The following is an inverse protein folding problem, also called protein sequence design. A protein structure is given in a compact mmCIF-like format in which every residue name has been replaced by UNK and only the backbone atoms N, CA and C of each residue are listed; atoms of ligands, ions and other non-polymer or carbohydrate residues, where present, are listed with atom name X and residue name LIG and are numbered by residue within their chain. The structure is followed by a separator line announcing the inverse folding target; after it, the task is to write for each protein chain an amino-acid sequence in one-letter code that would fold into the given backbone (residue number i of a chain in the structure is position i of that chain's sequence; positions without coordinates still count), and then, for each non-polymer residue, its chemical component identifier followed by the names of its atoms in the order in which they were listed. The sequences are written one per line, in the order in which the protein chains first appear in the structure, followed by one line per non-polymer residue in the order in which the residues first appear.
data_IF_229703720247
#
_entry.id   IF_229703720247
#
_cell.length_a   1.000
_cell.length_b   1.000
_cell.length_c   1.000
_cell.angle_alpha   90.00
_cell.angle_beta   90.00
_cell.angle_gamma   90.00
#
_symmetry.space_group_name_H-M   'P 1'
#
loop_
_entity.id
_entity.type
_entity.pdbx_description
1 polymer ?
#
# COMPACT_ATOMS: atom_id res chain seq x y z
N UNK A 1 -20.42 -12.19 0.79
CA UNK A 1 -20.38 -10.45 1.39
C UNK A 1 -19.75 -10.29 1.76
N UNK A 2 -18.28 -9.52 1.87
CA UNK A 2 -17.44 -9.44 2.97
C UNK A 2 -17.95 -8.96 4.48
N UNK A 3 -17.36 -9.23 5.35
CA UNK A 3 -17.60 -8.94 6.81
C UNK A 3 -18.17 -7.65 6.83
N UNK A 4 -17.17 -6.20 6.52
CA UNK A 4 -17.77 -4.53 6.16
C UNK A 4 -18.73 -4.79 5.52
N UNK A 5 -19.19 -5.12 4.50
CA UNK A 5 -20.65 -4.84 3.81
C UNK A 5 -21.57 -5.29 5.06
N UNK A 6 -21.52 -6.56 5.70
CA UNK A 6 -22.52 -7.05 5.92
C UNK A 6 -23.16 -6.51 7.32
N UNK A 7 -21.76 -5.92 7.96
CA UNK A 7 -21.64 -4.72 9.13
C UNK A 7 -22.21 -3.37 8.94
N UNK A 8 -22.03 -2.93 7.60
CA UNK A 8 -22.86 -1.82 7.29
C UNK A 8 -24.53 -2.02 6.81
N UNK A 9 -24.64 -3.29 6.42
CA UNK A 9 -26.37 -3.56 5.94
C UNK A 9 -27.07 -3.73 7.58
N UNK A 10 -26.09 -4.38 8.49
CA UNK A 10 -27.17 -4.85 9.55
C UNK A 10 -27.21 -3.11 10.51
N UNK A 11 -26.33 -2.59 9.91
CA UNK A 11 -26.08 -0.75 10.94
C UNK A 11 -27.53 0.06 10.34
N UNK A 12 -27.77 0.06 8.85
CA UNK A 12 -28.44 0.35 7.77
C UNK A 12 -29.75 0.02 8.45
N UNK A 13 -29.94 -1.01 8.46
CA UNK A 13 -31.21 -1.45 9.30
C UNK A 13 -31.62 -1.39 10.80
N UNK A 14 -30.27 -1.33 11.46
CA UNK A 14 -30.76 -0.51 12.85
C UNK A 14 -30.85 1.09 13.28
N UNK A 15 -30.40 1.30 11.96
CA UNK A 15 -30.89 3.58 11.87
C UNK A 15 -32.33 3.10 11.47
N UNK A 16 -32.66 2.51 10.33
CA UNK A 16 -33.86 3.03 10.08
C UNK A 16 -34.99 2.27 10.69
N UNK A 17 -34.60 0.92 11.28
CA UNK A 17 -35.83 0.67 12.37
C UNK A 17 -35.99 1.93 13.92
N UNK A 18 -34.70 2.40 14.14
CA UNK A 18 -34.85 3.51 14.98
C UNK A 18 -35.43 4.72 14.77
N UNK A 19 -35.18 5.11 13.36
CA UNK A 19 -35.84 6.43 12.72
C UNK A 19 -37.14 6.13 12.74
N UNK A 20 -37.90 4.95 12.14
CA UNK A 20 -39.39 4.22 12.15
C UNK A 20 -39.75 4.22 13.38
N UNK A 21 -39.20 3.99 14.77
CA UNK A 21 -39.67 3.63 15.72
C UNK A 21 -39.98 5.12 16.39
N UNK A 22 -39.03 6.32 16.03
CA UNK A 22 -39.10 7.89 17.06
C UNK A 22 -39.90 8.19 16.18
N UNK A 23 -40.21 7.60 14.89
CA UNK A 23 -41.47 8.86 13.95
C UNK A 23 -42.58 8.21 14.58
N UNK A 24 -43.13 6.71 14.94
CA UNK A 24 -44.46 6.67 15.40
C UNK A 24 -44.90 7.68 16.55
N UNK A 25 -43.71 8.23 17.32
CA UNK A 25 -44.19 8.50 18.55
C UNK A 25 -44.96 9.80 18.76
N UNK A 26 -46.29 10.13 19.37
CA UNK A 26 -47.11 10.68 19.86
C UNK A 26 -45.99 12.87 20.37
N UNK A 27 -45.32 11.95 21.46
CA UNK A 27 -44.54 13.09 21.70
C UNK A 27 -43.47 13.93 20.60
N UNK A 28 -43.62 15.47 21.15
CA UNK A 28 -42.51 16.53 20.87
C UNK A 28 -41.10 16.40 20.97
N UNK A 29 -40.82 15.52 21.86
CA UNK A 29 -39.36 15.18 23.06
C UNK A 29 -39.30 13.77 23.24
N UNK A 30 -38.14 13.23 23.52
CA UNK A 30 -37.93 11.75 23.80
C UNK A 30 -37.44 11.73 24.99
N UNK A 31 -38.44 11.53 25.76
CA UNK A 31 -37.90 11.28 27.48
C UNK A 31 -37.91 10.39 27.94
N UNK A 32 -38.80 9.40 27.23
CA UNK A 32 -38.83 7.77 28.31
C UNK A 32 -37.46 7.29 27.99
N UNK A 33 -37.26 6.82 29.12
CA UNK A 33 -36.03 5.88 29.40
C UNK A 33 -35.85 5.14 28.29
N UNK A 34 -37.11 4.16 27.86
CA UNK A 34 -36.72 2.73 27.01
C UNK A 34 -36.31 3.69 25.69
N UNK A 35 -37.00 4.21 25.29
CA UNK A 35 -36.91 4.98 23.63
C UNK A 35 -35.06 5.36 23.65
N UNK A 36 -34.77 6.18 25.06
CA UNK A 36 -33.64 6.81 25.05
C UNK A 36 -32.12 5.60 24.32
N UNK A 37 -32.52 4.98 25.79
CA UNK A 37 -31.22 3.31 25.50
C UNK A 37 -31.41 2.87 24.73
N UNK A 38 -32.49 2.67 23.61
CA UNK A 38 -32.46 1.97 22.68
C UNK A 38 -32.06 2.68 21.57
N UNK A 39 -32.14 3.99 21.42
CA UNK A 39 -31.26 4.97 20.82
C UNK A 39 -29.81 4.96 20.79
N UNK A 40 -29.19 4.74 22.28
CA UNK A 40 -28.25 4.57 22.61
C UNK A 40 -27.72 3.17 22.68
N UNK A 41 -28.18 2.37 22.66
CA UNK A 41 -27.63 0.93 22.16
C UNK A 41 -27.41 1.13 20.56
N UNK A 42 -28.27 1.79 19.46
CA UNK A 42 -28.39 1.48 18.16
C UNK A 42 -26.92 2.54 17.95
N UNK A 43 -26.74 3.49 18.70
CA UNK A 43 -25.07 4.62 18.49
C UNK A 43 -24.05 3.25 18.75
N UNK A 44 -24.01 2.54 19.95
CA UNK A 44 -23.51 1.90 20.63
C UNK A 44 -22.93 0.38 19.69
N UNK A 45 -23.86 -0.04 18.76
CA UNK A 45 -23.59 -0.92 18.42
C UNK A 45 -22.97 -0.65 16.97
N UNK A 46 -23.28 0.91 16.25
CA UNK A 46 -21.98 1.39 15.50
C UNK A 46 -20.46 1.61 15.70
N UNK A 47 -20.33 2.03 17.06
CA UNK A 47 -18.69 2.70 17.43
C UNK A 47 -18.12 1.68 18.24
N UNK A 48 -18.66 0.07 18.68
CA UNK A 48 -17.88 -1.01 19.66
C UNK A 48 -17.81 -2.04 18.31
N UNK A 49 -18.95 -2.78 17.36
CA UNK A 49 -19.15 -3.64 17.05
C UNK A 49 -19.56 -3.25 15.52
N UNK A 50 -19.59 -2.34 14.59
CA UNK A 50 -19.46 -2.08 13.26
C UNK A 50 -18.50 -1.48 12.55
N UNK A 51 -18.18 -0.21 13.43
CA UNK A 51 -17.18 0.54 13.22
C UNK A 51 -15.84 -0.58 12.95
N UNK A 52 -15.58 -0.65 13.77
CA UNK A 52 -14.15 -1.32 13.56
C UNK A 52 -14.01 -2.24 12.48
N UNK A 53 -14.51 -3.27 12.30
CA UNK A 53 -14.91 -3.90 10.77
C UNK A 53 -14.72 -3.49 9.94
N UNK A 54 -15.39 -2.21 9.81
CA UNK A 54 -15.57 -1.33 8.29
C UNK A 54 -14.45 -0.54 7.94
N UNK A 55 -13.31 -0.27 9.37
CA UNK A 55 -12.37 0.28 9.35
C UNK A 55 -11.02 -0.70 9.06
N UNK A 56 -11.11 -1.74 8.75
CA UNK A 56 -10.36 -3.01 8.45
C UNK A 56 -9.90 -2.54 7.31
N UNK A 57 -11.16 -2.34 6.08
CA UNK A 57 -11.63 -2.05 4.68
C UNK A 57 -11.39 -0.91 4.29
N UNK A 58 -11.87 0.12 4.84
CA UNK A 58 -12.28 1.58 4.39
C UNK A 58 -11.83 2.34 4.99
N UNK A 59 -10.65 3.82 4.78
CA UNK A 59 -10.36 4.66 5.40
C UNK A 59 -11.02 5.29 6.81
N UNK A 60 -10.63 5.91 7.71
CA UNK A 60 -11.72 6.29 8.60
C UNK A 60 -12.29 7.26 8.23
N UNK A 61 -11.69 8.68 7.49
CA UNK A 61 -12.33 9.62 6.66
C UNK A 61 -13.68 9.33 5.66
N UNK A 62 -13.59 7.98 5.34
CA UNK A 62 -14.57 7.13 4.46
C UNK A 62 -16.44 7.53 5.85
N UNK A 63 -16.14 6.83 6.99
CA UNK A 63 -17.35 6.71 7.72
C UNK A 63 -17.41 7.77 8.78
N UNK A 64 -16.82 9.08 8.53
CA UNK A 64 -16.77 10.39 9.61
C UNK A 64 -17.74 10.76 9.66
N UNK A 65 -18.77 10.73 8.85
CA UNK A 65 -19.92 11.49 8.36
C UNK A 65 -21.22 10.76 9.39
N UNK A 66 -20.60 8.97 9.37
CA UNK A 66 -21.43 8.08 9.99
C UNK A 66 -21.21 8.34 11.85
N UNK A 67 -20.17 8.68 11.90
CA UNK A 67 -19.59 8.67 13.81
C UNK A 67 -20.20 10.17 13.61
N UNK A 68 -20.00 11.33 13.01
CA UNK A 68 -20.94 12.72 13.61
C UNK A 68 -22.21 12.53 13.59
N UNK A 69 -22.93 12.00 12.95
CA UNK A 69 -24.41 11.65 13.16
C UNK A 69 -24.98 11.34 13.97
N UNK A 70 -24.41 9.59 13.96
CA UNK A 70 -24.61 8.65 15.71
C UNK A 70 -23.88 8.97 17.11
N UNK A 71 -23.36 9.99 16.44
CA UNK A 71 -22.61 11.11 17.90
C UNK A 71 -23.62 11.84 18.42
N UNK A 72 -24.22 12.56 17.51
CA UNK A 72 -25.07 13.27 17.71
C UNK A 72 -26.59 12.89 18.11
N UNK A 73 -26.72 12.03 17.80
CA UNK A 73 -27.89 10.66 18.49
C UNK A 73 -27.44 10.31 19.84
N UNK A 74 -26.17 10.17 19.92
CA UNK A 74 -25.74 9.88 21.64
C UNK A 74 -25.96 10.70 22.61
N UNK A 75 -25.13 11.71 22.00
CA UNK A 75 -25.35 13.29 22.51
C UNK A 75 -26.85 13.90 23.41
N UNK A 76 -27.76 13.44 22.25
CA UNK A 76 -28.67 14.16 22.14
C UNK A 76 -29.95 13.26 23.51
N UNK A 77 -29.57 12.02 23.48
CA UNK A 77 -30.11 10.84 24.29
C UNK A 77 -29.27 11.98 26.10
N UNK A 78 -28.59 12.33 26.27
CA UNK A 78 -28.25 13.05 27.99
C UNK A 78 -29.13 14.34 27.45
N UNK A 79 -29.91 14.97 26.99
CA UNK A 79 -30.59 16.28 27.15
C UNK A 79 -32.18 16.10 26.72
N UNK A 80 -32.69 14.60 26.80
CA UNK A 80 -34.01 15.19 26.36
C UNK A 80 -34.29 15.61 25.04
N UNK A 81 -33.54 15.25 24.19
CA UNK A 81 -33.98 16.41 23.07
C UNK A 81 -35.45 16.25 22.15
N UNK A 82 -35.39 17.27 21.11
CA UNK A 82 -36.71 17.25 20.19
C UNK A 82 -36.66 15.95 19.84
N UNK A 83 -37.76 15.58 19.30
CA UNK A 83 -38.01 14.12 18.31
C UNK A 83 -37.59 14.52 16.96
N UNK A 84 -37.56 15.89 16.27
CA UNK A 84 -37.29 16.07 15.38
C UNK A 84 -35.61 15.96 15.28
N UNK A 85 -34.79 16.17 16.67
CA UNK A 85 -33.64 16.31 15.75
C UNK A 85 -33.26 14.87 15.81
N UNK A 86 -33.79 13.94 16.69
CA UNK A 86 -33.08 12.15 16.61
C UNK A 86 -33.58 12.04 14.96
N UNK A 87 -34.70 12.40 14.47
CA UNK A 87 -34.68 12.05 12.94
C UNK A 87 -33.95 12.58 11.78
N UNK A 88 -33.95 14.01 12.17
CA UNK A 88 -32.38 14.54 11.53
C UNK A 88 -31.27 13.89 10.80
N UNK A 89 -30.83 13.58 12.54
CA UNK A 89 -29.68 12.92 12.29
C UNK A 89 -29.35 11.12 12.07
N UNK A 90 -30.49 10.80 12.04
CA UNK A 90 -30.70 9.15 12.11
C UNK A 90 -30.99 9.01 10.39
N UNK A 91 -31.59 10.21 9.90
CA UNK A 91 -31.87 10.02 8.74
C UNK A 91 -30.66 10.58 7.71
N UNK A 92 -29.59 11.41 8.45
CA UNK A 92 -28.28 11.59 7.70
C UNK A 92 -27.29 10.56 8.02
N UNK A 93 -26.96 10.03 9.23
CA UNK A 93 -26.81 8.49 8.99
C UNK A 93 -27.10 7.39 8.08
N UNK A 94 -28.16 7.66 8.04
CA UNK A 94 -28.62 6.70 6.62
C UNK A 94 -28.20 6.59 5.52
N UNK A 95 -28.17 8.12 5.00
CA UNK A 95 -27.56 8.36 3.81
C UNK A 95 -26.35 8.54 3.74
N UNK A 96 -25.60 8.55 4.75
CA UNK A 96 -24.01 8.37 5.14
C UNK A 96 -23.52 6.81 5.00
N UNK A 97 -24.39 6.33 5.65
CA UNK A 97 -24.12 4.16 6.06
C UNK A 97 -24.68 3.91 4.36
N UNK A 98 -25.50 4.61 3.49
CA UNK A 98 -25.78 4.34 2.13
C UNK A 98 -24.71 4.50 1.25
N UNK A 99 -24.05 5.68 1.57
CA UNK A 99 -22.58 6.10 0.46
C UNK A 99 -21.64 5.29 0.65
N UNK A 100 -21.19 4.82 2.55
CA UNK A 100 -20.35 3.70 2.71
C UNK A 100 -20.46 2.65 2.39
N UNK A 101 -21.66 2.19 1.98
CA UNK A 101 -21.92 1.12 1.29
C UNK A 101 -21.71 0.85 -0.03
N UNK A 102 -21.84 1.66 -0.95
CA UNK A 102 -21.57 1.99 -2.54
C UNK A 102 -19.54 2.41 -2.40
N UNK A 103 -19.11 3.04 -1.36
CA UNK A 103 -17.74 2.39 -1.28
C UNK A 103 -17.15 1.30 -1.35
N UNK A 104 -18.39 0.05 -0.83
CA UNK A 104 -17.52 -1.35 -0.53
C UNK A 104 -18.48 -2.27 -1.67
N UNK A 105 -18.94 -1.55 -2.20
CA UNK A 105 -19.59 -2.37 -3.78
C UNK A 105 -18.73 -1.96 -4.96
N UNK A 106 -18.13 -1.02 -5.07
CA UNK A 106 -17.20 -1.16 -5.55
C UNK A 106 -15.64 -1.94 -5.58
N UNK A 107 -15.37 -2.66 -6.54
CA UNK A 107 -14.17 -3.78 -6.44
C UNK A 107 -12.99 -2.83 -5.78
N UNK A 108 -12.38 -3.35 -4.72
CA UNK A 108 -11.29 -2.74 -3.71
C UNK A 108 -10.48 -2.53 -4.25
N UNK A 109 -10.11 -0.75 -4.55
CA UNK A 109 -9.33 -0.36 -5.18
C UNK A 109 -7.81 -0.61 -4.78
N UNK A 110 -7.15 -1.09 -6.20
CA UNK A 110 -5.78 -1.60 -5.47
C UNK A 110 -5.35 -1.05 -5.12
N UNK A 111 -4.76 -1.38 -3.99
CA UNK A 111 -3.79 -0.44 -2.49
C UNK A 111 -3.35 0.46 -2.89
N UNK A 112 -3.79 1.39 -2.70
CA UNK A 112 -3.59 3.01 -2.78
C UNK A 112 -2.62 3.17 -3.86
N UNK A 113 -2.18 3.44 -5.21
CA UNK A 113 -1.32 3.54 -5.94
C UNK A 113 -0.33 4.75 -5.38
N UNK A 114 1.07 4.10 -5.11
CA UNK A 114 2.14 4.55 -4.61
C UNK A 114 2.16 5.54 -5.62
N UNK A 115 2.40 6.98 -5.50
CA UNK A 115 2.60 7.91 -6.65
C UNK A 115 3.33 7.49 -7.76
N UNK A 116 2.43 7.41 -8.84
CA UNK A 116 2.96 6.49 -10.11
C UNK A 116 4.30 7.60 -10.84
N UNK A 117 4.98 8.21 -10.39
CA UNK A 117 5.45 9.49 -10.50
C UNK A 117 6.84 9.14 -9.85
N UNK A 118 8.21 8.81 -10.79
CA UNK A 118 9.18 8.76 -10.06
C UNK A 118 9.46 9.15 -8.62
N UNK A 119 9.91 8.54 -7.56
CA UNK A 119 10.92 9.22 -6.45
C UNK A 119 12.15 9.87 -6.73
N UNK A 120 12.61 11.11 -6.16
CA UNK A 120 13.29 11.97 -6.17
C UNK A 120 14.49 10.79 -5.94
N UNK A 121 15.50 10.59 -7.45
CA UNK A 121 16.44 10.25 -7.12
C UNK A 121 17.83 10.81 -6.70
N UNK A 122 17.68 12.29 -6.02
CA UNK A 122 18.78 12.95 -6.13
C UNK A 122 19.49 12.26 -5.11
N UNK A 123 19.19 11.84 -4.02
CA UNK A 123 20.10 11.30 -3.28
C UNK A 123 20.87 10.18 -3.40
N UNK A 124 20.58 9.44 -4.47
CA UNK A 124 21.58 8.55 -5.33
C UNK A 124 22.33 9.06 -6.12
N UNK A 125 21.51 9.48 -7.20
CA UNK A 125 22.70 10.22 -8.08
C UNK A 125 22.94 11.99 -7.99
N UNK A 126 24.06 12.38 -8.19
CA UNK A 126 24.21 13.57 -8.27
C UNK A 126 23.93 14.30 -9.77
N UNK A 127 24.37 13.17 -10.38
CA UNK A 127 24.34 13.67 -12.24
C UNK A 127 23.39 13.20 -12.89
N UNK A 128 22.90 14.60 -13.59
CA UNK A 128 21.63 14.77 -13.98
C UNK A 128 21.35 13.90 -15.03
N UNK A 129 22.42 13.53 -15.68
CA UNK A 129 22.02 12.40 -16.87
C UNK A 129 21.75 11.50 -16.24
N UNK A 130 21.84 10.91 -15.09
CA UNK A 130 21.56 9.82 -14.52
C UNK A 130 20.58 9.93 -13.82
N UNK A 131 19.96 10.75 -13.14
CA UNK A 131 19.06 10.82 -12.84
C UNK A 131 17.52 10.82 -13.83
N UNK A 132 17.98 11.36 -15.02
CA UNK A 132 17.22 11.69 -15.87
C UNK A 132 16.42 10.19 -16.67
N UNK A 133 18.10 9.46 -16.60
CA UNK A 133 17.96 8.06 -17.14
C UNK A 133 16.97 6.80 -15.85
N UNK A 134 17.20 6.98 -14.50
CA UNK A 134 16.57 6.79 -13.76
C UNK A 134 14.78 6.86 -14.09
N UNK A 135 14.61 7.90 -13.91
CA UNK A 135 13.53 8.57 -14.36
C UNK A 135 12.99 8.04 -15.39
N UNK A 136 13.32 7.67 -16.42
CA UNK A 136 12.72 7.30 -17.92
C UNK A 136 12.34 5.51 -17.14
N UNK A 137 13.56 5.20 -16.92
CA UNK A 137 13.14 3.76 -16.64
C UNK A 137 12.10 3.37 -15.60
N UNK A 138 12.24 4.05 -14.64
CA UNK A 138 10.59 4.14 -13.69
C UNK A 138 9.29 4.13 -14.36
N UNK A 139 9.51 5.12 -15.48
CA UNK A 139 8.17 5.40 -16.20
C UNK A 139 8.01 4.23 -17.38
N UNK A 140 9.30 3.79 -18.05
CA UNK A 140 8.76 2.68 -18.78
C UNK A 140 8.39 1.64 -17.83
N UNK A 141 8.84 1.21 -16.46
CA UNK A 141 8.14 -0.17 -15.85
C UNK A 141 6.59 0.38 -15.74
N UNK A 142 6.27 1.56 -15.57
CA UNK A 142 4.72 1.58 -15.06
C UNK A 142 4.10 1.57 -16.46
N UNK A 143 4.75 2.21 -17.92
CA UNK A 143 4.02 1.74 -18.99
C UNK A 143 3.68 0.15 -19.27
N UNK A 144 4.90 -0.62 -19.09
CA UNK A 144 5.15 -1.87 -19.57
C UNK A 144 3.37 -2.58 -18.23
N UNK A 145 3.88 -2.36 -17.28
CA UNK A 145 2.76 -2.68 -16.44
C UNK A 145 1.21 -2.28 -16.79
N UNK A 146 1.14 -1.39 -17.30
CA UNK A 146 -0.02 -0.48 -17.97
C UNK A 146 -0.28 -1.25 -18.75
N UNK A 147 0.37 -1.40 -19.72
CA UNK A 147 0.17 -2.37 -20.95
C UNK A 147 -0.15 -3.78 -21.04
N UNK A 148 -0.18 -4.18 -19.75
CA UNK A 148 -0.16 -5.82 -19.75
C UNK A 148 0.48 -6.38 -20.40
N UNK A 149 1.96 -6.10 -20.35
CA UNK A 149 2.95 -6.95 -20.89
C UNK A 149 3.75 -7.44 -19.41
N UNK A 150 3.58 -8.14 -18.64
CA UNK A 150 4.18 -8.84 -17.52
C UNK A 150 5.34 -9.28 -17.52
N UNK A 151 6.36 -10.29 -18.65
CA UNK A 151 7.29 -10.47 -18.42
C UNK A 151 8.32 -8.81 -18.67
N UNK A 152 7.56 -8.33 -19.79
CA UNK A 152 8.28 -7.06 -20.31
C UNK A 152 8.93 -6.25 -19.03
N UNK A 153 7.95 -5.91 -18.23
CA UNK A 153 7.08 -5.07 -16.70
C UNK A 153 8.45 -5.81 -16.15
N UNK A 154 8.40 -7.33 -15.26
CA UNK A 154 9.50 -7.74 -14.61
C UNK A 154 11.16 -7.68 -15.20
N UNK A 155 11.64 -7.85 -16.29
CA UNK A 155 12.57 -7.24 -16.99
C UNK A 155 13.29 -6.46 -16.54
N UNK A 156 12.12 -5.22 -16.90
CA UNK A 156 12.47 -3.63 -16.93
C UNK A 156 12.55 -3.15 -15.72
N UNK A 157 12.15 -3.83 -14.48
CA UNK A 157 12.35 -3.66 -12.99
C UNK A 157 13.54 -4.33 -12.93
N UNK A 158 13.89 -5.40 -13.19
CA UNK A 158 15.27 -5.74 -12.88
C UNK A 158 16.16 -4.70 -13.21
N UNK A 159 16.33 -4.31 -14.85
CA UNK A 159 17.16 -3.49 -15.33
C UNK A 159 17.16 -2.17 -14.00
N UNK A 160 15.95 -1.30 -14.11
CA UNK A 160 16.16 -0.75 -12.94
C UNK A 160 16.72 -0.93 -11.59
N UNK A 161 16.62 -1.95 -11.06
CA UNK A 161 17.47 -2.16 -9.98
C UNK A 161 18.38 -2.08 -9.79
N UNK A 162 18.76 -2.85 -11.03
CA UNK A 162 20.95 -2.78 -11.35
C UNK A 162 20.98 -1.43 -11.29
N UNK A 163 20.22 -0.86 -11.93
CA UNK A 163 20.94 0.27 -12.33
C UNK A 163 20.69 1.22 -10.65
N UNK A 164 19.98 1.17 -10.30
CA UNK A 164 19.40 1.87 -8.79
C UNK A 164 20.92 1.46 -7.55
N UNK A 165 21.34 0.05 -7.39
CA UNK A 165 22.58 -0.62 -7.17
C UNK A 165 23.80 0.22 -7.77
N UNK A 166 23.98 0.43 -8.67
CA UNK A 166 25.08 0.88 -9.39
C UNK A 166 25.16 2.41 -8.75
N UNK A 167 24.29 3.30 -8.90
CA UNK A 167 24.41 3.95 -8.53
C UNK A 167 24.34 4.35 -7.05
N UNK A 168 24.08 3.83 -6.31
CA UNK A 168 24.49 3.64 -4.79
C UNK A 168 25.92 3.47 -4.30
N UNK A 169 26.49 2.40 -5.40
CA UNK A 169 27.80 1.89 -5.37
C UNK A 169 28.50 3.45 -5.67
N UNK A 170 28.22 3.97 -6.94
CA UNK A 170 28.98 4.95 -7.72
C UNK A 170 28.95 6.11 -6.26
N UNK A 171 28.10 6.43 -5.30
CA UNK A 171 27.84 7.32 -4.42
C UNK A 171 28.79 7.37 -3.12
N UNK A 172 28.73 5.79 -3.09
CA UNK A 172 30.17 6.12 -2.23
C UNK A 172 31.76 6.19 -2.21
N UNK A 173 32.12 7.46 -1.34
CA UNK A 173 33.50 7.84 -1.28
C UNK A 173 34.39 7.06 -1.35
N UNK A 174 34.18 6.15 -0.71
CA UNK A 174 35.24 4.87 -0.12
C UNK A 174 34.45 3.55 -0.98
N UNK A 175 35.07 3.23 -2.21
CA UNK A 175 34.65 1.76 -2.45
C UNK A 175 35.02 0.45 -1.69
N UNK A 176 35.96 0.61 -0.91
CA UNK A 176 36.27 -0.70 -0.33
C UNK A 176 35.59 -1.79 0.41
N UNK A 177 34.39 -1.42 0.81
CA UNK A 177 33.41 -2.23 1.37
C UNK A 177 33.16 -3.05 0.38
N UNK A 178 32.46 -2.67 -0.66
CA UNK A 178 32.15 -3.91 -1.69
C UNK A 178 32.81 -4.57 -2.03
N UNK A 179 34.43 -4.51 -2.25
CA UNK A 179 35.05 -5.72 -2.49
C UNK A 179 35.65 -6.40 -1.31
N UNK A 180 35.49 -6.08 -0.04
CA UNK A 180 35.77 -6.70 1.00
C UNK A 180 34.47 -7.64 1.43
N UNK A 181 33.23 -7.43 1.45
CA UNK A 181 32.38 -7.81 1.43
C UNK A 181 32.38 -9.43 1.01
N UNK A 182 31.69 -10.66 1.92
CA UNK A 182 31.65 -12.11 1.76
C UNK A 182 31.12 -12.45 0.41
N UNK A 183 29.98 -11.29 -0.05
CA UNK A 183 29.39 -11.97 -1.21
C UNK A 183 29.40 -10.96 -2.55
N UNK A 184 30.86 -10.41 -2.06
CA UNK A 184 31.85 -10.11 -3.54
C UNK A 184 32.20 -10.89 -4.21
N UNK A 185 31.42 -10.76 -5.74
CA UNK A 185 31.99 -12.22 -6.83
C UNK A 185 33.41 -11.57 -7.25
N UNK A 186 33.80 -13.34 -6.68
CA UNK A 186 35.18 -13.37 -7.57
C UNK A 186 35.59 -14.11 -8.81
N UNK A 187 36.71 -13.59 -9.58
CA UNK A 187 36.99 -14.80 -11.01
C UNK A 187 37.26 -15.98 -10.69
N UNK A 188 36.33 -16.66 -11.54
CA UNK A 188 36.78 -18.24 -11.06
C UNK A 188 37.99 -18.68 -11.00
N UNK A 189 38.68 -18.40 -12.20
CA UNK A 189 40.44 -18.73 -12.42
C UNK A 189 41.22 -18.34 -11.92
N UNK A 190 41.38 -16.60 -11.50
CA UNK A 190 42.26 -16.60 -10.57
C UNK A 190 41.80 -15.84 -8.69
N UNK A 191 40.85 -15.75 -8.26
CA UNK A 191 39.72 -15.73 -7.51
C UNK A 191 39.79 -14.59 -6.87
N UNK A 192 40.08 -13.67 -7.77
CA UNK A 192 40.43 -12.25 -7.03
C UNK A 192 39.04 -11.55 -7.31
N UNK A 193 38.82 -10.41 -6.42
CA UNK A 193 37.70 -9.50 -6.75
C UNK A 193 37.38 -8.98 -8.28
N UNK A 194 36.13 -9.26 -9.03
CA UNK A 194 35.75 -8.58 -10.54
C UNK A 194 35.60 -7.07 -9.74
N UNK A 195 35.76 -6.21 -11.21
CA UNK A 195 35.68 -5.17 -11.21
C UNK A 195 34.12 -4.33 -11.30
N UNK A 196 33.87 -3.34 -10.58
CA UNK A 196 32.68 -2.90 -10.64
C UNK A 196 31.43 -2.94 -11.85
N UNK A 197 32.25 -2.63 -13.35
CA UNK A 197 31.50 -2.50 -14.73
C UNK A 197 30.78 -4.42 -15.29
N UNK A 198 32.02 -5.43 -14.17
CA UNK A 198 31.31 -6.58 -14.65
C UNK A 198 30.71 -6.93 -13.74
N UNK A 199 29.81 -6.29 -12.25
CA UNK A 199 28.58 -7.14 -11.38
C UNK A 199 27.76 -6.87 -12.23
N UNK A 200 27.01 -8.14 -11.89
CA UNK A 200 25.04 -7.86 -12.26
C UNK A 200 24.31 -8.06 -10.87
N UNK A 201 22.99 -7.45 -11.54
CA UNK A 201 21.99 -7.89 -10.60
C UNK A 201 22.56 -8.56 -9.41
N UNK A 202 22.63 -10.05 -9.32
CA UNK A 202 23.09 -10.62 -8.47
C UNK A 202 23.99 -10.33 -7.43
N UNK A 203 24.78 -10.29 -7.27
CA UNK A 203 26.23 -9.71 -7.01
C UNK A 203 25.69 -8.23 -6.28
N UNK A 204 25.34 -7.29 -7.00
CA UNK A 204 24.66 -6.14 -6.26
C UNK A 204 23.51 -6.69 -5.05
N UNK A 205 22.71 -7.63 -5.22
CA UNK A 205 21.59 -7.85 -4.27
C UNK A 205 22.32 -8.41 -3.02
N UNK A 206 23.08 -9.19 -3.40
CA UNK A 206 23.84 -10.03 -2.50
C UNK A 206 24.80 -8.85 -1.45
N UNK A 207 25.83 -8.06 -1.96
CA UNK A 207 26.45 -7.02 -1.22
C UNK A 207 25.84 -6.22 -0.70
N UNK A 208 24.67 -5.55 -1.45
CA UNK A 208 23.80 -4.56 -0.98
C UNK A 208 23.17 -4.85 0.05
N UNK A 209 22.42 -6.03 0.66
CA UNK A 209 22.01 -6.49 1.55
C UNK A 209 22.98 -6.78 2.64
N UNK A 210 24.33 -7.68 2.46
CA UNK A 210 25.62 -7.56 3.48
C UNK A 210 25.78 -5.97 4.00
N UNK A 211 25.67 -4.90 3.12
CA UNK A 211 26.37 -3.43 3.54
C UNK A 211 24.98 -2.97 4.45
N UNK A 212 23.38 -3.68 4.08
CA UNK A 212 22.64 -2.82 5.13
C UNK A 212 21.96 -1.99 3.85
N UNK A 213 22.01 -1.68 2.77
CA UNK A 213 21.38 -1.04 1.50
C UNK A 213 19.74 -1.60 1.50
N UNK A 214 19.74 -2.44 1.56
CA UNK A 214 18.52 -2.84 1.88
C UNK A 214 18.47 -4.44 2.86
N UNK A 215 17.04 -4.24 3.47
CA UNK A 215 16.82 -5.42 4.27
C UNK A 215 16.76 -7.07 3.89
N UNK A 216 16.81 -7.91 4.56
CA UNK A 216 17.42 -9.06 4.48
C UNK A 216 15.77 -9.98 3.54
N UNK A 217 14.61 -9.52 3.97
CA UNK A 217 13.12 -9.95 3.42
C UNK A 217 13.14 -9.21 1.78
N UNK A 218 14.30 -7.57 1.74
CA UNK A 218 14.38 -7.01 0.23
C UNK A 218 15.10 -7.79 -0.26
N UNK A 219 16.54 -8.60 0.03
CA UNK A 219 16.91 -9.58 -0.91
C UNK A 219 16.61 -10.73 -1.01
N UNK A 220 15.61 -11.65 -0.39
CA UNK A 220 14.90 -12.38 -0.70
C UNK A 220 13.95 -12.05 -1.50
N UNK A 221 13.53 -10.97 -1.90
CA UNK A 221 12.05 -10.81 -2.68
C UNK A 221 13.27 -9.95 -4.37
N UNK A 222 13.98 -9.37 -4.17
CA UNK A 222 14.94 -8.97 -4.98
C UNK A 222 15.66 -10.47 -6.07
N UNK A 223 15.56 -11.39 -5.13
CA UNK A 223 16.77 -12.33 -5.63
C UNK A 223 15.22 -13.25 -6.41
N UNK A 224 14.22 -13.32 -6.17
CA UNK A 224 12.71 -13.66 -6.82
C UNK A 224 13.07 -12.43 -7.89
N UNK A 225 12.60 -11.67 -8.32
CA UNK A 225 12.04 -10.75 -8.91
C UNK A 225 13.69 -10.92 -10.40
N UNK A 226 14.87 -11.16 -9.84
CA UNK A 226 15.91 -11.24 -10.67
C UNK A 226 15.22 -12.70 -11.49
N UNK A 227 15.56 -13.98 -10.69
CA UNK A 227 14.92 -15.13 -10.85
C UNK A 227 13.84 -14.77 -12.59
N UNK A 228 12.90 -14.41 -12.25
CA UNK A 228 11.88 -14.60 -12.72
C UNK A 228 11.55 -13.44 -13.66
N UNK A 229 12.55 -11.99 -14.13
CA UNK A 229 13.20 -11.40 -15.23
C UNK A 229 14.20 -12.39 -16.35
N UNK A 230 14.87 -13.37 -15.73
CA UNK A 230 15.58 -14.08 -16.49
C UNK A 230 14.89 -15.19 -17.34
N UNK A 231 13.31 -15.06 -17.41
CA UNK A 231 12.19 -16.10 -18.60
C UNK A 231 11.74 -15.02 -19.52
N UNK A 232 12.90 -14.13 -19.90
CA UNK A 232 12.89 -13.60 -21.01
C UNK A 232 13.41 -14.47 -21.87
N UNK A 233 14.69 -15.54 -21.18
CA UNK A 233 14.53 -16.94 -22.49
C UNK A 233 13.79 -17.95 -22.45
N UNK A 234 13.42 -17.99 -23.88
CA UNK A 234 12.04 -18.39 -24.20
C UNK A 234 12.68 -20.35 -23.58
N UNK A 235 13.29 -20.82 -23.89
CA UNK A 235 13.78 -22.12 -23.43
C UNK A 235 13.30 -22.51 -21.80
N UNK A 236 14.44 -21.25 -21.41
CA UNK A 236 14.12 -21.47 -19.76
C UNK A 236 12.82 -21.09 -18.84
N UNK A 237 11.62 -20.54 -19.77
CA UNK A 237 10.09 -20.13 -19.27
C UNK A 237 9.88 -21.74 -19.46
N UNK A 238 9.98 -22.52 -20.73
CA UNK A 238 9.70 -23.46 -21.32
C UNK A 238 9.68 -24.74 -20.43
N UNK A 239 11.25 -24.92 -19.81
CA UNK A 239 11.95 -26.19 -19.13
C UNK A 239 11.39 -25.29 -17.75
N UNK A 240 10.95 -24.76 -17.35
CA UNK A 240 10.23 -24.01 -15.89
C UNK A 240 8.96 -24.02 -15.78
N UNK A 241 8.14 -24.31 -17.15
CA UNK A 241 6.76 -24.26 -17.32
C UNK A 241 6.01 -22.75 -16.48
N UNK A 242 6.60 -21.83 -16.42
CA UNK A 242 6.77 -20.46 -15.64
C UNK A 242 5.99 -19.77 -16.87
N UNK A 243 4.91 -19.02 -16.23
CA UNK A 243 4.21 -17.54 -17.21
C UNK A 243 3.57 -16.61 -16.13
N UNK A 244 4.41 -15.33 -16.34
CA UNK A 244 4.24 -14.38 -15.89
C UNK A 244 2.68 -13.47 -16.00
N UNK A 245 1.37 -13.50 -15.32
CA UNK A 245 0.57 -12.75 -15.45
C UNK A 245 0.82 -11.44 -14.97
N UNK A 246 -0.53 -10.74 -15.11
CA UNK A 246 -0.80 -9.28 -15.08
C UNK A 246 -0.68 -9.18 -13.32
N UNK A 247 -1.50 -9.75 -12.38
CA UNK A 247 -1.03 -9.45 -11.41
C UNK A 247 0.37 -9.81 -10.49
N UNK A 248 1.05 -11.15 -11.01
CA UNK A 248 2.34 -11.04 -10.67
C UNK A 248 3.30 -9.65 -11.15
N UNK A 249 3.10 -9.24 -12.30
CA UNK A 249 3.85 -7.98 -12.67
C UNK A 249 3.75 -6.45 -11.82
N UNK A 250 2.46 -6.56 -11.19
CA UNK A 250 1.59 -5.65 -10.50
C UNK A 250 2.34 -5.87 -8.99
N UNK A 251 2.46 -6.66 -8.63
CA UNK A 251 3.07 -7.42 -7.42
C UNK A 251 4.78 -6.72 -7.40
N UNK A 252 5.40 -7.68 -8.31
CA UNK A 252 6.43 -7.35 -8.38
C UNK A 252 6.98 -6.03 -8.54
N UNK A 253 5.93 -5.10 -9.61
CA UNK A 253 6.40 -3.26 -9.23
C UNK A 253 6.16 -2.79 -8.24
N UNK A 254 5.00 -3.30 -6.71
CA UNK A 254 4.86 -2.79 -5.54
C UNK A 254 6.21 -3.37 -4.72
N UNK A 255 6.97 -4.63 -4.73
CA UNK A 255 8.28 -4.93 -4.73
C UNK A 255 9.82 -4.06 -4.88
N UNK A 256 9.42 -3.66 -6.26
CA UNK A 256 10.74 -2.63 -6.61
C UNK A 256 10.64 -1.18 -6.61
N UNK A 257 9.10 -1.04 -5.70
CA UNK A 257 8.63 0.24 -5.26
C UNK A 257 9.32 0.68 -3.69
N UNK A 258 9.26 -0.62 -3.42
CA UNK A 258 10.12 -0.84 -1.94
C UNK A 258 11.30 -0.99 -1.80
N UNK A 259 12.08 -1.75 -2.64
CA UNK A 259 13.26 -1.65 -2.82
C UNK A 259 14.17 -0.20 -3.25
N UNK A 260 13.33 0.13 -3.99
CA UNK A 260 13.88 1.93 -4.58
C UNK A 260 13.92 2.48 -3.12
N UNK A 261 13.07 2.64 -2.02
CA UNK A 261 12.85 3.55 -1.17
C UNK A 261 13.85 2.99 -0.13
N UNK A 262 14.16 1.55 0.12
CA UNK A 262 15.24 1.24 0.83
C UNK A 262 16.23 1.94 0.89
N UNK A 263 16.90 1.70 -1.08
CA UNK A 263 18.28 2.25 -1.37
C UNK A 263 18.36 3.75 -1.45
N UNK A 264 17.04 4.34 -1.42
CA UNK A 264 17.26 5.65 -0.95
C UNK A 264 17.27 6.29 0.07
N UNK A 265 17.14 5.78 0.96
CA UNK A 265 17.05 5.89 2.32
C UNK A 265 18.50 5.28 2.77
N UNK A 266 19.07 4.26 2.16
CA UNK A 266 20.25 3.99 2.41
C UNK A 266 21.76 5.17 2.27
N UNK A 267 21.39 5.82 1.04
CA UNK A 267 22.03 6.87 0.74
C UNK A 267 21.86 8.05 1.24
N UNK A 268 20.74 8.76 1.84
CA UNK A 268 20.38 9.64 2.54
C UNK A 268 20.95 9.92 4.24
N UNK A 269 21.08 8.20 4.44
CA UNK A 269 22.04 7.89 6.03
C UNK A 269 23.72 8.10 5.72
N UNK A 270 23.69 7.79 4.88
CA UNK A 270 25.77 7.96 4.30
C UNK A 270 25.97 9.20 4.57
N UNK A 271 24.91 10.59 4.01
CA UNK A 271 25.70 12.06 3.93
C UNK A 271 25.41 12.48 5.18
N UNK A 272 24.89 11.50 6.22
CA UNK A 272 24.99 12.45 7.78
C UNK A 272 25.90 11.97 8.41
N UNK A 273 27.13 10.96 8.40
CA UNK A 273 27.88 10.72 8.95
C UNK A 273 29.45 11.70 8.58
N UNK A 274 29.84 12.53 9.86
CA UNK A 274 31.10 13.52 9.56
C UNK A 274 32.12 12.64 8.85
#
# INVERSE_FOLDING_TARGET
MSAAADAIEASLVEVDRARLRIAKLKSKQITVSDDRDYLKSVAYSWFRTHRPVVTLTLPEQAVQHVDESLKAVLDATARSSAKTTYLVRLKAAKESLAAVRGLTLLPAAPPAAQSEAPPNFTPLASDVSMKQILERRWAECHTCVRAAAPLAATVMMGGLLEALFVARANLMPNKAPLFHAKATPVDSKTKKALPLPEWTLRPYIDVGAELGWISRPGKDVATVLRDYRNYVHPEKERAHGVTLNQHDAEMFWQLTKSLTQQLLASAASAATTP
#
